data_IF_087654187643
#
_entry.id   IF_087654187643
#
_cell.length_a   1.000
_cell.length_b   1.000
_cell.length_c   1.000
_cell.angle_alpha   90.00
_cell.angle_beta   90.00
_cell.angle_gamma   90.00
#
_symmetry.space_group_name_H-M   'P 1'
#
loop_
_entity.id
_entity.type
_entity.pdbx_description
1 polymer ?
#
# COMPACT_ATOMS: atom_id res chain seq x y z
N UNK A 1 1.07 42.78 -23.18
CA UNK A 1 -0.16 42.18 -22.97
C UNK A 1 0.50 40.42 -22.28
N UNK A 2 -0.20 40.89 -21.06
CA UNK A 2 -0.37 39.43 -20.25
C UNK A 2 -0.89 38.12 -20.37
N UNK A 3 -0.22 37.00 -20.95
CA UNK A 3 -0.91 36.28 -21.04
C UNK A 3 -1.04 35.86 -19.73
N UNK A 4 -2.76 35.63 -19.56
CA UNK A 4 -2.73 35.02 -18.11
C UNK A 4 -2.58 33.31 -18.44
N UNK A 5 -1.36 32.88 -18.16
CA UNK A 5 -1.21 31.49 -17.87
C UNK A 5 -2.48 30.86 -17.59
N UNK A 6 -3.06 30.02 -18.07
CA UNK A 6 -4.16 29.03 -17.80
C UNK A 6 -3.53 28.00 -16.07
N UNK A 7 -4.24 28.85 -15.04
CA UNK A 7 -3.04 27.46 -14.08
C UNK A 7 -4.25 26.33 -13.86
N UNK A 8 -3.70 25.47 -14.75
CA UNK A 8 -4.23 24.13 -14.41
C UNK A 8 -3.40 23.94 -13.02
N UNK A 9 -4.75 24.06 -12.37
CA UNK A 9 -4.42 23.31 -10.87
C UNK A 9 -5.06 21.79 -11.19
N UNK A 10 -4.19 21.30 -11.82
CA UNK A 10 -4.37 19.30 -12.27
C UNK A 10 -4.56 18.91 -10.38
N UNK A 11 -5.57 18.89 -9.63
CA UNK A 11 -5.47 18.13 -8.37
C UNK A 11 -5.52 16.85 -8.98
N UNK A 12 -4.26 15.83 -8.14
CA UNK A 12 -3.71 14.30 -8.08
C UNK A 12 -4.95 13.77 -8.15
N UNK A 13 -5.10 12.90 -9.55
CA UNK A 13 -6.83 11.82 -9.55
C UNK A 13 -6.37 10.66 -9.01
N UNK A 14 -6.28 10.56 -7.88
CA UNK A 14 -6.42 9.03 -6.86
C UNK A 14 -8.06 8.42 -7.07
N UNK A 15 -7.36 6.88 -7.04
CA UNK A 15 -8.50 5.65 -7.27
C UNK A 15 -8.13 4.52 -6.18
N UNK A 16 -9.14 3.94 -5.65
CA UNK A 16 -9.11 3.27 -4.88
C UNK A 16 -9.73 1.52 -5.23
N UNK A 17 -9.13 0.82 -5.48
CA UNK A 17 -9.62 -0.26 -6.04
C UNK A 17 -10.01 -1.71 -5.36
N UNK A 18 -11.07 -2.03 -4.34
CA UNK A 18 -11.28 -3.13 -3.86
C UNK A 18 -11.33 -4.44 -4.74
N UNK A 19 -10.66 -5.24 -4.41
CA UNK A 19 -9.86 -6.72 -4.98
C UNK A 19 -10.78 -7.36 -4.17
N UNK A 20 -11.75 -8.57 -5.01
CA UNK A 20 -12.27 -9.71 -4.09
C UNK A 20 -13.44 -9.31 -2.95
N UNK A 21 -13.96 -10.13 -2.56
CA UNK A 21 -15.02 -9.79 -1.12
C UNK A 21 -14.59 -8.90 -0.27
N UNK A 22 -13.09 -8.99 0.21
CA UNK A 22 -12.49 -8.60 1.44
C UNK A 22 -12.82 -6.81 0.79
N UNK A 23 -12.26 -6.69 0.21
CA UNK A 23 -11.27 -5.43 -0.74
C UNK A 23 -13.06 -4.27 -1.30
N UNK A 24 -13.81 -5.31 -1.92
CA UNK A 24 -15.12 -5.25 -2.07
C UNK A 24 -16.39 -4.20 -1.04
N UNK A 25 -16.29 -5.07 0.01
CA UNK A 25 -16.61 -4.43 1.06
C UNK A 25 -15.94 -3.38 1.86
N UNK A 26 -14.67 -3.58 1.72
CA UNK A 26 -14.06 -1.95 2.32
C UNK A 26 -13.97 -0.72 1.89
N UNK A 27 -13.57 -1.26 0.27
CA UNK A 27 -14.19 0.07 -0.57
C UNK A 27 -15.74 0.61 -0.53
N UNK A 28 -16.82 -0.57 -0.51
CA UNK A 28 -18.02 0.22 0.00
C UNK A 28 -18.65 0.65 0.87
N UNK A 29 -17.45 0.22 2.22
CA UNK A 29 -17.62 1.03 3.78
C UNK A 29 -17.08 2.40 3.06
N UNK A 30 -15.87 2.65 2.47
CA UNK A 30 -15.08 4.10 2.02
C UNK A 30 -15.96 5.26 1.66
N UNK A 31 -16.87 4.30 0.70
CA UNK A 31 -17.58 5.21 -0.92
C UNK A 31 -19.06 5.45 0.52
N UNK A 32 -19.14 4.64 1.37
CA UNK A 32 -20.36 5.68 2.31
C UNK A 32 -19.98 6.39 3.24
N UNK A 33 -18.88 6.72 3.74
CA UNK A 33 -18.07 7.63 4.40
C UNK A 33 -17.89 8.82 3.49
N UNK A 34 -17.50 8.78 2.55
CA UNK A 34 -17.80 10.02 1.55
C UNK A 34 -16.09 10.75 1.38
N UNK A 35 -15.16 9.85 1.65
CA UNK A 35 -14.21 10.08 1.10
C UNK A 35 -13.98 11.50 -0.32
N UNK A 36 -13.54 12.81 0.12
CA UNK A 36 -13.98 13.43 -1.55
C UNK A 36 -12.48 13.43 -2.16
N UNK A 37 -12.43 13.88 -3.46
CA UNK A 37 -11.78 13.39 -4.38
C UNK A 37 -11.32 12.41 -4.82
N UNK A 38 -11.79 10.90 -4.37
CA UNK A 38 -11.26 9.69 -4.81
C UNK A 38 -12.33 8.90 -5.19
N UNK A 39 -12.10 8.10 -6.70
CA UNK A 39 -13.03 7.45 -7.07
C UNK A 39 -12.67 5.97 -6.39
N UNK A 40 -13.97 5.08 -6.39
CA UNK A 40 -14.10 3.62 -5.87
C UNK A 40 -14.17 2.66 -7.07
N UNK A 41 -13.91 1.71 -7.07
CA UNK A 41 -13.58 0.63 -8.10
C UNK A 41 -13.47 -0.91 -7.05
N UNK A 42 -14.23 -1.40 -7.45
CA UNK A 42 -14.68 -3.09 -6.80
C UNK A 42 -14.89 -3.86 -7.84
N UNK A 43 -13.59 -4.83 -8.01
CA UNK A 43 -13.43 -5.71 -8.79
C UNK A 43 -13.37 -7.29 -7.80
N UNK A 44 -13.89 -8.46 -8.49
CA UNK A 44 -14.22 -9.67 -8.27
C UNK A 44 -14.44 -10.19 -9.33
N UNK A 45 -14.35 -11.46 -9.09
CA UNK A 45 -14.66 -13.32 -9.59
C UNK A 45 -15.81 -13.20 -9.28
N UNK A 46 -17.03 -12.60 -8.42
CA UNK A 46 -18.11 -13.69 -8.11
C UNK A 46 -18.93 -12.07 -8.31
N UNK A 47 -19.98 -12.54 -9.34
CA UNK A 47 -20.64 -11.70 -9.77
C UNK A 47 -22.07 -11.19 -8.38
N UNK A 48 -22.49 -12.00 -7.64
CA UNK A 48 -23.28 -11.65 -6.79
C UNK A 48 -22.69 -10.41 -5.79
N UNK A 49 -21.52 -11.23 -5.21
CA UNK A 49 -20.86 -10.17 -4.64
C UNK A 49 -21.06 -8.58 -5.14
N UNK A 50 -20.49 -8.14 -6.38
CA UNK A 50 -20.51 -7.24 -7.28
C UNK A 50 -22.02 -6.24 -7.27
N UNK A 51 -23.29 -7.35 -7.77
CA UNK A 51 -23.95 -6.51 -7.38
C UNK A 51 -24.51 -6.14 -6.12
N UNK A 52 -24.29 -6.80 -4.79
CA UNK A 52 -24.28 -5.47 -3.52
C UNK A 52 -23.36 -4.77 -3.47
N UNK A 53 -22.15 -4.56 -4.39
CA UNK A 53 -22.06 -3.57 -3.71
C UNK A 53 -22.23 -1.81 -4.56
N UNK A 54 -22.30 -0.95 -3.32
CA UNK A 54 -22.71 0.15 -3.48
C UNK A 54 -21.38 1.18 -4.48
N UNK A 55 -20.37 0.48 -4.89
CA UNK A 55 -19.60 1.25 -5.40
C UNK A 55 -19.61 1.59 -7.26
N UNK A 56 -19.87 2.83 -7.47
CA UNK A 56 -20.40 3.45 -8.64
C UNK A 56 -19.86 2.42 -9.86
N UNK A 57 -18.55 1.89 -9.94
CA UNK A 57 -17.36 1.48 -10.80
C UNK A 57 -17.50 0.11 -9.98
N UNK A 58 -17.66 -1.21 -10.73
CA UNK A 58 -17.73 -2.44 -10.79
C UNK A 58 -16.86 -3.03 -11.69
N UNK A 59 -15.81 -4.17 -11.99
CA UNK A 59 -15.25 -4.86 -13.08
C UNK A 59 -15.90 -6.16 -12.30
N UNK A 60 -16.35 -7.41 -12.89
CA UNK A 60 -16.11 -8.79 -12.92
C UNK A 60 -14.92 -9.34 -13.88
N UNK A 61 -13.99 -9.85 -13.65
CA UNK A 61 -12.76 -10.84 -13.77
C UNK A 61 -12.66 -12.00 -13.78
N UNK A 62 -12.42 -12.68 -15.14
CA UNK A 62 -12.25 -13.95 -15.25
C UNK A 62 -13.32 -15.08 -15.28
N UNK A 63 -14.68 -13.84 -16.12
CA UNK A 63 -15.75 -14.85 -16.73
C UNK A 63 -15.76 -16.20 -17.14
N UNK A 64 -14.98 -16.03 -17.94
CA UNK A 64 -14.66 -17.91 -18.07
C UNK A 64 -13.98 -19.08 -17.69
N UNK A 65 -13.44 -18.47 -16.63
CA UNK A 65 -12.72 -19.21 -15.74
C UNK A 65 -13.25 -19.72 -14.82
N UNK A 66 -13.99 -18.49 -13.92
CA UNK A 66 -14.75 -18.69 -12.69
C UNK A 66 -16.81 -18.54 -13.28
N UNK A 67 -17.06 -18.38 -14.35
CA UNK A 67 -18.38 -18.18 -14.43
C UNK A 67 -19.24 -17.14 -13.64
N UNK A 68 -18.81 -16.32 -13.10
CA UNK A 68 -19.09 -15.62 -11.91
C UNK A 68 -19.21 -16.10 -10.64
N UNK A 69 -18.59 -17.23 -10.37
CA UNK A 69 -18.54 -18.25 -8.92
C UNK A 69 -17.92 -17.52 -7.85
N UNK A 70 -17.08 -16.79 -7.53
CA UNK A 70 -15.72 -16.44 -7.63
C UNK A 70 -14.83 -17.30 -7.61
N UNK A 71 -13.25 -17.12 -7.44
CA UNK A 71 -12.50 -17.91 -7.60
C UNK A 71 -11.77 -19.30 -6.38
N UNK A 72 -13.18 -19.15 -5.28
CA UNK A 72 -12.80 -20.24 -3.98
C UNK A 72 -11.79 -19.43 -3.11
N UNK A 73 -10.98 -20.42 -2.61
CA UNK A 73 -9.39 -20.17 -1.62
C UNK A 73 -8.76 -20.69 -2.60
N UNK A 74 -8.62 -20.57 -4.32
CA UNK A 74 -7.50 -20.70 -4.86
C UNK A 74 -6.77 -19.25 -5.47
N UNK A 75 -5.63 -18.67 -4.92
CA UNK A 75 -5.25 -17.73 -5.74
C UNK A 75 -5.10 -17.77 -6.97
N UNK A 76 -4.15 -18.99 -7.39
CA UNK A 76 -4.16 -19.35 -8.72
C UNK A 76 -5.49 -18.82 -9.94
N UNK A 77 -6.34 -19.27 -9.44
CA UNK A 77 -7.53 -18.97 -9.74
C UNK A 77 -8.06 -17.34 -10.14
N UNK A 78 -7.61 -16.75 -9.09
CA UNK A 78 -7.95 -15.31 -9.11
C UNK A 78 -7.01 -14.39 -9.56
N UNK A 79 -5.53 -15.22 -10.11
CA UNK A 79 -4.61 -14.50 -10.66
C UNK A 79 -4.69 -14.85 -12.15
N UNK A 80 -4.83 -15.95 -12.43
CA UNK A 80 -5.41 -16.26 -13.82
C UNK A 80 -6.58 -15.51 -14.62
N UNK A 81 -7.64 -15.27 -13.86
CA UNK A 81 -8.77 -14.08 -13.76
C UNK A 81 -8.68 -12.82 -13.74
N UNK A 82 -7.72 -12.29 -12.95
CA UNK A 82 -6.88 -11.11 -13.65
C UNK A 82 -6.30 -10.78 -14.80
N UNK A 83 -5.69 -11.93 -15.02
CA UNK A 83 -5.10 -11.70 -16.36
C UNK A 83 -5.41 -12.13 -17.65
N UNK A 84 -6.91 -12.43 -17.77
CA UNK A 84 -8.22 -12.63 -18.64
C UNK A 84 -8.29 -10.99 -19.06
N UNK A 85 -8.48 -10.67 -18.20
CA UNK A 85 -9.23 -9.01 -18.30
C UNK A 85 -8.57 -8.24 -17.42
N UNK A 86 -7.06 -8.27 -18.03
CA UNK A 86 -5.75 -7.07 -17.68
C UNK A 86 -6.13 -6.23 -18.57
N UNK A 87 -6.80 -5.81 -19.51
CA UNK A 87 -6.89 -4.54 -20.50
C UNK A 87 -7.71 -3.87 -20.36
N UNK A 88 -9.32 -4.30 -19.54
CA UNK A 88 -10.02 -3.94 -18.76
C UNK A 88 -9.53 -3.07 -17.37
N UNK A 89 -8.37 -3.85 -16.96
CA UNK A 89 -8.25 -3.23 -16.10
C UNK A 89 -7.27 -1.78 -15.78
N UNK A 90 -6.73 -2.09 -16.97
CA UNK A 90 -5.68 -0.51 -17.80
C UNK A 90 -6.55 0.22 -17.98
N UNK A 91 -7.88 0.08 -18.61
CA UNK A 91 -8.85 1.24 -18.70
C UNK A 91 -8.87 1.72 -17.11
N UNK A 92 -9.24 0.44 -16.39
CA UNK A 92 -10.14 1.47 -14.88
C UNK A 92 -9.14 2.07 -14.42
N UNK A 93 -7.96 2.04 -14.46
CA UNK A 93 -7.04 3.12 -13.78
C UNK A 93 -6.21 3.65 -14.86
N UNK A 94 -5.85 3.69 -15.89
CA UNK A 94 -5.34 4.67 -16.51
C UNK A 94 -6.00 5.97 -16.27
N UNK A 95 -4.63 6.85 -16.55
CA UNK A 95 -4.81 8.03 -16.07
C UNK A 95 -5.00 8.69 -14.63
N UNK A 96 -5.08 7.85 -13.66
CA UNK A 96 -4.86 8.16 -12.25
C UNK A 96 -3.19 8.50 -12.17
N UNK A 97 -2.91 9.49 -10.71
CA UNK A 97 -1.26 9.19 -10.55
C UNK A 97 -1.31 8.37 -9.12
N UNK A 98 -2.47 7.89 -8.37
CA UNK A 98 -1.50 7.43 -7.13
C UNK A 98 -3.20 6.21 -7.07
N UNK A 99 -3.16 5.20 -7.55
CA UNK A 99 -3.64 3.85 -6.81
C UNK A 99 -3.36 3.57 -5.14
N UNK A 100 -4.38 3.32 -5.04
CA UNK A 100 -4.85 2.20 -3.30
C UNK A 100 -5.53 0.93 -4.16
N UNK A 101 -4.53 0.41 -3.70
CA UNK A 101 -5.30 -1.55 -3.77
C UNK A 101 -5.51 -1.93 -2.46
N UNK A 102 -6.43 -2.30 -1.93
CA UNK A 102 -7.10 -3.25 -0.85
C UNK A 102 -7.79 -4.25 -1.34
N UNK A 103 -7.26 -5.20 -0.19
CA UNK A 103 -8.08 -6.47 -0.55
C UNK A 103 -7.88 -7.47 1.08
N UNK A 104 -8.87 -8.63 1.15
CA UNK A 104 -8.45 -9.24 2.02
C UNK A 104 -7.70 -10.66 1.60
N UNK A 105 -6.50 -10.40 1.94
CA UNK A 105 -5.65 -12.07 1.94
C UNK A 105 -6.18 -13.13 2.62
N UNK A 106 -5.44 -13.79 1.93
CA UNK A 106 -5.81 -15.49 2.15
C UNK A 106 -7.05 -15.96 1.70
N UNK A 107 -7.66 -15.41 0.75
CA UNK A 107 -9.04 -16.14 -0.21
C UNK A 107 -8.61 -16.17 -1.75
N UNK A 108 -8.98 -16.60 -2.71
CA UNK A 108 -8.80 -16.60 -3.63
C UNK A 108 -8.59 -15.64 -4.75
N UNK A 109 -9.66 -14.43 -4.66
CA UNK A 109 -9.39 -13.45 -5.98
C UNK A 109 -8.89 -12.42 -5.10
N UNK A 110 -8.66 -11.69 -4.00
CA UNK A 110 -8.02 -11.06 -3.25
C UNK A 110 -6.47 -11.27 -3.22
N UNK A 111 -6.03 -12.34 -2.95
CA UNK A 111 -4.52 -13.04 -3.03
C UNK A 111 -4.05 -13.10 -4.32
N UNK A 112 -4.96 -13.96 -5.24
CA UNK A 112 -4.57 -13.61 -6.46
C UNK A 112 -4.35 -12.16 -7.94
N UNK A 113 -5.58 -11.59 -7.58
CA UNK A 113 -5.68 -10.84 -8.11
C UNK A 113 -5.15 -9.64 -7.87
N UNK A 114 -5.01 -9.14 -6.84
CA UNK A 114 -4.37 -7.78 -5.89
C UNK A 114 -2.66 -7.93 -6.84
N UNK A 115 -1.82 -8.75 -6.81
CA UNK A 115 -0.73 -8.48 -7.50
C UNK A 115 -0.54 -8.15 -9.14
N UNK A 116 -1.95 -8.60 -9.72
CA UNK A 116 -1.47 -8.84 -10.60
C UNK A 116 -2.51 -6.85 -11.58
N UNK A 117 -3.05 -6.94 -10.48
CA UNK A 117 -3.75 -5.17 -10.56
C UNK A 117 -2.48 -3.93 -10.36
N UNK A 118 -1.70 -4.47 -9.33
CA UNK A 118 -0.45 -3.80 -8.96
C UNK A 118 0.72 -3.60 -9.64
N UNK A 119 1.03 -4.91 -10.37
CA UNK A 119 1.85 -5.19 -12.36
C UNK A 119 1.30 -3.99 -13.18
N UNK A 120 0.42 -3.99 -13.22
CA UNK A 120 -0.69 -3.44 -14.37
C UNK A 120 -0.30 -1.80 -14.11
N UNK A 121 -0.76 -1.06 -12.89
CA UNK A 121 -0.63 0.29 -12.10
C UNK A 121 1.01 0.29 -12.24
N UNK A 122 1.97 -0.44 -11.82
CA UNK A 122 3.65 -0.10 -11.71
C UNK A 122 3.54 -0.15 -13.89
N UNK A 123 3.80 -0.51 -14.57
CA UNK A 123 3.63 -0.89 -15.75
C UNK A 123 3.49 0.53 -16.30
N UNK A 124 2.21 1.30 -15.80
CA UNK A 124 1.68 2.44 -16.07
C UNK A 124 2.52 3.91 -15.74
N UNK A 125 3.35 3.31 -14.63
CA UNK A 125 4.38 4.10 -13.61
C UNK A 125 3.42 4.86 -12.89
N UNK A 126 2.16 4.55 -12.25
CA UNK A 126 1.12 5.08 -11.22
C UNK A 126 2.19 4.74 -9.33
N UNK A 127 1.64 5.43 -8.93
CA UNK A 127 2.06 5.39 -7.84
C UNK A 127 0.85 4.38 -7.09
N UNK A 128 1.70 3.14 -6.55
CA UNK A 128 0.82 2.31 -5.87
C UNK A 128 1.41 1.88 -4.86
N UNK A 129 0.23 1.86 -3.37
CA UNK A 129 -0.21 1.43 -2.33
C UNK A 129 -0.97 0.79 -1.86
N UNK A 130 -0.97 -0.45 -1.69
CA UNK A 130 -1.37 -1.46 -1.56
C UNK A 130 -1.71 -1.43 0.31
N UNK A 131 -3.10 -1.82 0.57
CA UNK A 131 -3.55 -1.41 1.93
C UNK A 131 -3.92 -2.50 2.21
N UNK A 132 -3.40 -3.72 2.90
CA UNK A 132 -4.59 -5.20 3.32
C UNK A 132 -4.82 -5.60 4.54
N UNK A 133 -5.25 -6.79 4.24
CA UNK A 133 -5.63 -7.19 6.16
C UNK A 133 -5.06 -8.59 5.86
N UNK A 134 -4.37 -8.80 6.97
CA UNK A 134 -4.16 -10.54 7.48
C UNK A 134 -5.50 -11.08 7.83
N UNK A 135 -5.61 -12.20 7.57
CA UNK A 135 -6.93 -13.22 7.98
C UNK A 135 -6.82 -13.13 9.95
N UNK A 136 -7.49 -13.60 10.62
CA UNK A 136 -7.87 -13.58 11.76
C UNK A 136 -7.30 -15.12 11.98
N UNK A 137 -6.81 -15.28 13.34
CA UNK A 137 -6.16 -16.92 13.30
C UNK A 137 -7.42 -17.99 13.37
N UNK A 138 -8.29 -17.30 14.24
CA UNK A 138 -9.39 -18.53 13.61
C UNK A 138 -10.12 -18.83 12.47
N UNK A 139 -9.46 -18.20 11.52
CA UNK A 139 -9.65 -18.36 9.76
C UNK A 139 -8.89 -19.47 9.65
N UNK A 140 -7.78 -19.94 10.08
CA UNK A 140 -7.21 -21.21 9.87
C UNK A 140 -6.01 -21.15 9.11
N UNK A 141 -4.54 -21.99 9.78
CA UNK A 141 -3.37 -21.58 9.33
C UNK A 141 -3.22 -21.85 7.64
N UNK A 142 -3.88 -22.28 6.95
CA UNK A 142 -4.06 -22.71 5.38
C UNK A 142 -4.14 -21.11 5.04
N UNK A 143 -4.97 -20.12 5.59
CA UNK A 143 -5.68 -19.20 5.26
C UNK A 143 -4.44 -18.20 5.15
N UNK A 144 -3.78 -17.82 6.37
CA UNK A 144 -2.76 -17.71 7.11
C UNK A 144 -1.54 -17.44 5.48
N UNK A 145 -1.21 -19.05 5.56
CA UNK A 145 -0.10 -19.44 4.83
C UNK A 145 -0.01 -18.72 3.32
N UNK A 146 -1.52 -18.75 2.61
CA UNK A 146 -1.81 -18.23 1.33
C UNK A 146 -1.92 -16.50 1.42
N UNK A 147 -2.33 -16.23 2.43
CA UNK A 147 -2.26 -14.60 2.85
C UNK A 147 -0.62 -14.12 2.59
N UNK A 148 -0.05 -15.03 3.46
CA UNK A 148 1.60 -14.72 3.22
C UNK A 148 2.43 -14.82 2.16
N UNK A 149 2.01 -15.92 1.43
CA UNK A 149 2.76 -16.35 -0.16
C UNK A 149 2.24 -15.09 -1.27
N UNK A 150 0.75 -14.45 -1.23
CA UNK A 150 0.19 -13.77 -1.14
C UNK A 150 0.75 -12.04 -1.51
N UNK A 151 1.01 -11.70 0.29
CA UNK A 151 1.69 -10.53 0.42
C UNK A 151 2.91 -10.35 -0.11
N UNK A 152 3.92 -11.09 -0.11
CA UNK A 152 5.05 -11.17 -0.48
C UNK A 152 4.97 -11.21 -2.13
N UNK A 153 3.87 -12.04 -3.03
CA UNK A 153 4.17 -11.72 -4.73
C UNK A 153 3.43 -10.52 -4.52
N UNK A 154 2.72 -9.30 -4.14
CA UNK A 154 2.23 -8.25 -3.99
C UNK A 154 3.34 -7.17 -3.73
N UNK A 155 4.35 -6.86 -2.40
CA UNK A 155 5.01 -6.03 -2.05
C UNK A 155 6.19 -5.70 -3.50
N UNK A 156 5.99 -6.83 -4.30
CA UNK A 156 7.38 -6.94 -5.56
C UNK A 156 6.71 -6.08 -6.68
N UNK A 157 5.35 -5.53 -6.76
CA UNK A 157 4.37 -4.66 -7.30
C UNK A 157 4.16 -3.57 -6.85
N UNK A 158 4.19 -3.29 -6.03
CA UNK A 158 3.94 -2.39 -5.54
C UNK A 158 4.61 -0.98 -4.68
N UNK A 159 5.17 0.35 -4.49
CA UNK A 159 5.75 1.09 -4.06
C UNK A 159 5.83 0.79 -2.57
N UNK A 160 4.57 0.68 -1.70
CA UNK A 160 4.15 0.62 -0.59
C UNK A 160 3.50 -0.14 -0.05
N UNK A 161 3.32 -1.29 1.19
CA UNK A 161 2.68 -2.27 1.30
C UNK A 161 2.13 -2.19 2.94
N UNK A 162 1.14 -1.42 2.98
CA UNK A 162 0.36 -1.39 4.29
C UNK A 162 -0.50 -2.88 5.18
N UNK A 163 0.29 -3.23 5.80
CA UNK A 163 -0.30 -4.74 5.99
C UNK A 163 -1.32 -4.72 7.52
N UNK A 164 -2.49 -4.85 7.86
CA UNK A 164 -3.22 -4.69 8.94
C UNK A 164 -3.43 -6.15 9.57
N UNK A 165 -2.84 -6.63 10.54
CA UNK A 165 -3.01 -7.76 11.04
C UNK A 165 -4.69 -7.83 12.04
N UNK A 166 -5.62 -8.65 11.48
CA UNK A 166 -6.87 -8.50 12.30
C UNK A 166 -6.92 -8.72 13.08
N UNK A 167 -5.91 -9.97 13.61
CA UNK A 167 -5.93 -10.39 14.96
C UNK A 167 -5.04 -9.34 16.40
N UNK A 168 -4.56 -8.26 15.79
CA UNK A 168 -4.61 -7.30 16.61
C UNK A 168 -5.78 -6.45 17.17
N UNK A 169 -6.62 -5.92 15.70
CA UNK A 169 -8.02 -5.26 16.16
C UNK A 169 -8.82 -6.02 17.26
N UNK A 170 -8.65 -7.50 17.12
CA UNK A 170 -9.40 -7.93 18.56
C UNK A 170 -8.61 -7.91 20.33
N UNK A 171 -7.24 -7.36 19.76
CA UNK A 171 -6.78 -6.97 20.99
C UNK A 171 -7.21 -6.12 21.65
N UNK A 172 -7.48 -4.79 20.99
CA UNK A 172 -8.13 -3.57 21.05
C UNK A 172 -9.80 -3.71 21.37
N UNK A 173 -10.46 -4.55 20.71
CA UNK A 173 -11.99 -4.92 21.04
C UNK A 173 -12.48 -5.92 21.99
N UNK A 174 -11.49 -6.51 22.74
CA UNK A 174 -12.03 -7.59 23.28
C UNK A 174 -12.63 -8.37 22.80
N UNK A 175 -12.73 -9.62 23.86
CA UNK A 175 -13.15 -11.21 23.18
C UNK A 175 -14.88 -11.00 23.52
N UNK A 176 -15.43 -10.35 23.94
CA UNK A 176 -17.07 -9.94 23.50
C UNK A 176 -17.59 -9.30 22.40
N UNK A 177 -16.28 -8.75 21.25
CA UNK A 177 -16.54 -8.28 20.37
C UNK A 177 -17.51 -9.40 19.14
N UNK A 178 -18.54 -8.98 18.68
CA UNK A 178 -18.93 -9.93 17.58
C UNK A 178 -18.09 -9.86 16.26
N UNK A 179 -18.21 -11.01 15.20
CA UNK A 179 -17.40 -11.56 14.52
C UNK A 179 -18.24 -9.73 13.47
N UNK A 180 -19.29 -9.79 12.89
CA UNK A 180 -19.76 -8.31 12.60
C UNK A 180 -18.63 -7.31 12.54
N UNK A 181 -18.85 -6.92 13.94
CA UNK A 181 -18.27 -6.13 14.55
C UNK A 181 -16.57 -5.63 14.10
N UNK A 182 -16.29 -7.17 14.53
CA UNK A 182 -14.23 -7.19 14.51
C UNK A 182 -14.21 -6.99 12.79
N UNK A 183 -14.92 -6.89 11.96
CA UNK A 183 -15.13 -7.08 10.10
C UNK A 183 -15.13 -5.78 9.89
N UNK A 184 -15.83 -4.98 10.40
CA UNK A 184 -16.98 -3.14 10.37
C UNK A 184 -15.00 -2.75 11.14
N UNK A 185 -14.79 -2.64 12.17
CA UNK A 185 -13.74 -2.17 12.45
C UNK A 185 -12.05 -2.63 11.77
N UNK A 186 -12.21 -3.54 11.10
CA UNK A 186 -11.31 -3.99 9.70
C UNK A 186 -11.04 -2.87 8.90
N UNK A 187 -12.67 -2.88 8.29
CA UNK A 187 -12.54 -2.35 7.28
C UNK A 187 -12.97 -0.41 7.81
N UNK A 188 -12.83 0.13 9.30
CA UNK A 188 -13.23 1.22 9.48
C UNK A 188 -11.20 1.64 9.44
N UNK A 189 -10.47 0.49 9.53
CA UNK A 189 -8.60 0.64 9.97
C UNK A 189 -8.18 0.98 8.32
N UNK A 190 -8.74 0.23 7.58
CA UNK A 190 -8.27 0.43 6.06
C UNK A 190 -8.56 1.63 5.74
N UNK A 191 -10.32 2.02 5.81
CA UNK A 191 -10.71 3.75 5.24
C UNK A 191 -9.53 4.67 5.95
N UNK A 192 -9.21 4.38 7.38
CA UNK A 192 -8.53 5.24 7.88
C UNK A 192 -6.86 5.87 7.25
N UNK A 193 -6.51 4.31 6.61
CA UNK A 193 -5.34 4.51 6.15
C UNK A 193 -5.24 4.89 4.64
N UNK A 194 -6.14 4.60 3.81
CA UNK A 194 -6.27 5.55 2.72
C UNK A 194 -6.71 7.23 2.75
N UNK A 195 -7.86 7.57 3.77
CA UNK A 195 -8.32 8.40 3.83
C UNK A 195 -7.36 9.07 4.85
N UNK A 196 -6.31 8.95 5.32
CA UNK A 196 -5.64 9.92 5.84
C UNK A 196 -4.53 10.60 5.03
N UNK A 197 -4.10 9.65 4.13
CA UNK A 197 -3.34 9.52 2.99
C UNK A 197 -3.87 10.80 1.95
N UNK A 198 -4.91 10.00 1.07
CA UNK A 198 -5.62 10.51 0.18
C UNK A 198 -5.97 12.72 0.98
N UNK A 199 -6.65 12.52 1.84
CA UNK A 199 -6.91 14.22 2.44
C UNK A 199 -5.73 15.01 2.23
N UNK A 200 -4.97 14.54 2.73
CA UNK A 200 -3.24 15.64 2.50
C UNK A 200 -3.14 15.49 0.99
N UNK A 201 -3.45 15.03 0.19
CA UNK A 201 -3.61 15.70 -1.39
C UNK A 201 -4.72 16.20 -1.65
N UNK A 202 -5.83 15.98 -1.38
CA UNK A 202 -7.13 16.56 -1.83
C UNK A 202 -7.81 17.02 -1.31
N UNK A 203 -7.30 17.24 -0.23
CA UNK A 203 -8.18 18.40 0.83
C UNK A 203 -6.76 19.71 1.16
N UNK A 204 -7.18 20.94 1.22
CA UNK A 204 -6.63 21.87 1.40
C UNK A 204 -6.55 22.18 2.51
N UNK A 205 -5.23 21.76 3.41
CA UNK A 205 -5.06 22.30 5.02
C UNK A 205 -4.59 23.65 5.07
N UNK A 206 -4.24 24.09 6.48
CA UNK A 206 -2.87 24.96 6.55
C UNK A 206 -1.53 24.69 6.42
N UNK A 207 -1.16 23.54 6.14
CA UNK A 207 0.12 23.22 5.44
C UNK A 207 -0.01 22.05 5.13
N UNK A 208 -0.14 22.50 3.34
CA UNK A 208 -0.41 21.42 2.49
C UNK A 208 1.05 20.60 2.00
N UNK A 209 0.61 19.29 1.69
CA UNK A 209 1.40 18.59 1.31
C UNK A 209 1.92 18.35 0.12
N UNK A 210 2.89 18.37 -0.57
CA UNK A 210 2.72 18.24 -2.49
C UNK A 210 2.70 16.74 -2.76
N UNK A 211 1.86 16.62 -3.62
CA UNK A 211 1.84 15.22 -4.43
C UNK A 211 3.09 14.26 -4.38
N UNK A 212 4.14 15.55 -4.51
CA UNK A 212 6.08 14.68 -4.95
C UNK A 212 6.18 14.42 -3.69
N UNK A 213 5.86 15.08 -2.42
CA UNK A 213 6.28 14.55 -1.07
C UNK A 213 6.22 13.21 -0.46
N UNK A 214 4.46 13.03 -0.62
CA UNK A 214 3.58 12.15 -0.62
C UNK A 214 4.50 11.07 -1.21
N UNK A 215 4.40 10.99 -2.72
CA UNK A 215 5.43 10.39 -3.41
C UNK A 215 6.84 9.91 -2.99
N UNK A 216 7.64 11.07 -2.34
CA UNK A 216 8.90 10.27 -2.24
C UNK A 216 8.80 9.49 -0.72
N UNK A 217 7.75 9.94 -0.15
CA UNK A 217 7.28 9.19 1.25
C UNK A 217 7.01 7.81 0.79
N UNK A 218 6.37 7.50 0.16
CA UNK A 218 5.14 6.02 -0.61
C UNK A 218 6.01 5.30 -0.90
N UNK A 219 7.12 6.41 -1.54
CA UNK A 219 8.24 4.93 -2.19
C UNK A 219 9.40 4.40 -1.91
N UNK A 220 9.45 4.99 -0.87
CA UNK A 220 10.37 4.25 0.45
C UNK A 220 10.50 2.34 0.19
N UNK A 221 10.98 1.91 -0.29
CA UNK A 221 10.58 0.38 -0.91
C UNK A 221 10.69 -0.52 0.37
N UNK A 222 9.43 -1.13 1.17
CA UNK A 222 9.50 -1.87 2.50
C UNK A 222 8.04 -2.11 2.66
N UNK A 223 7.98 -2.74 3.71
CA UNK A 223 6.90 -2.73 4.72
C UNK A 223 6.35 -1.34 5.36
N UNK A 224 5.34 -1.18 5.18
CA UNK A 224 4.61 0.47 5.61
C UNK A 224 3.59 -0.33 6.62
N UNK A 225 3.54 0.82 7.29
CA UNK A 225 2.80 0.36 8.94
C UNK A 225 1.86 2.01 9.03
N UNK A 226 0.65 1.63 9.63
CA UNK A 226 -0.02 2.54 10.23
C UNK A 226 -0.36 2.65 11.99
N UNK A 227 -0.53 3.95 11.93
CA UNK A 227 -1.08 3.89 13.49
C UNK A 227 -2.11 5.51 13.27
N UNK A 228 -3.41 5.72 14.37
CA UNK A 228 -4.21 6.78 14.35
C UNK A 228 -4.58 6.49 15.66
N UNK A 229 -4.84 8.00 15.92
CA UNK A 229 -5.09 8.22 17.49
C UNK A 229 -5.98 9.33 17.53
N UNK A 230 -7.00 9.32 18.31
CA UNK A 230 -7.87 10.78 18.45
C UNK A 230 -8.06 10.91 20.34
N UNK A 231 -7.39 12.62 19.92
CA UNK A 231 -7.37 13.56 21.67
C UNK A 231 -7.99 14.26 21.64
N UNK A 232 -8.96 14.60 22.68
CA UNK A 232 -9.71 15.62 23.15
C UNK A 232 -9.52 16.34 24.47
N UNK A 233 -9.90 17.61 24.40
CA UNK A 233 -9.64 18.50 25.48
C UNK A 233 -8.23 18.89 25.38
N UNK A 234 -7.78 19.25 26.85
CA UNK A 234 -6.20 20.54 26.60
C UNK A 234 -5.07 19.47 26.27
N UNK A 235 -4.83 18.59 26.51
CA UNK A 235 -3.62 18.03 25.94
C UNK A 235 -3.92 16.92 24.66
N UNK A 236 -4.93 17.51 23.58
CA UNK A 236 -5.68 16.71 22.23
C UNK A 236 -4.81 15.86 21.36
N UNK A 237 -3.18 17.09 21.26
CA UNK A 237 -2.59 16.60 20.49
C UNK A 237 -1.64 15.76 21.02
N UNK A 238 -0.76 15.50 21.98
CA UNK A 238 -0.28 14.95 22.71
C UNK A 238 -0.65 13.47 22.50
N UNK A 239 -2.18 13.24 23.24
CA UNK A 239 -2.57 11.77 23.33
C UNK A 239 -2.88 11.24 21.95
N UNK A 240 -3.34 12.42 21.04
CA UNK A 240 -3.34 11.68 19.77
C UNK A 240 -2.35 11.24 18.78
N UNK A 241 -1.37 12.02 19.29
CA UNK A 241 -0.01 11.31 18.88
C UNK A 241 0.86 10.08 19.43
N UNK A 242 0.50 9.86 20.59
CA UNK A 242 0.90 8.80 21.11
C UNK A 242 0.02 8.24 21.21
N UNK A 243 -1.12 7.85 21.09
CA UNK A 243 -1.81 6.84 20.59
C UNK A 243 -1.75 6.67 18.97
N UNK A 244 -1.12 7.17 18.08
CA UNK A 244 -0.69 7.09 16.72
C UNK A 244 0.46 6.09 17.03
N UNK A 245 1.23 6.83 17.41
CA UNK A 245 2.57 5.88 17.54
C UNK A 245 2.66 4.72 18.58
N UNK A 246 1.75 4.40 19.58
CA UNK A 246 1.54 3.11 19.85
C UNK A 246 0.37 2.23 19.81
N UNK A 247 0.26 2.64 18.63
CA UNK A 247 -0.94 1.74 18.10
C UNK A 247 -0.66 0.29 17.93
N UNK A 248 -1.31 -0.65 18.54
CA UNK A 248 -1.28 -2.29 18.60
C UNK A 248 -1.00 -2.28 17.15
N UNK A 249 -1.34 -1.78 15.73
CA UNK A 249 -1.09 -2.42 14.62
C UNK A 249 0.34 -2.46 14.00
N UNK A 250 1.52 -1.18 14.97
CA UNK A 250 2.72 -0.70 15.33
C UNK A 250 3.35 -1.50 16.22
N UNK A 251 3.08 -2.30 17.48
CA UNK A 251 3.31 -2.81 18.92
C UNK A 251 4.53 -3.24 18.08
N UNK A 252 4.72 -4.78 17.05
CA UNK A 252 6.05 -5.46 16.68
C UNK A 252 7.12 -4.63 16.04
N UNK A 253 6.74 -3.62 15.60
CA UNK A 253 7.65 -2.64 14.59
C UNK A 253 8.57 -1.86 15.50
N UNK A 254 9.95 -1.66 15.17
CA UNK A 254 10.76 -0.47 15.95
C UNK A 254 10.42 0.77 14.54
N UNK A 255 9.78 1.34 14.95
CA UNK A 255 9.57 2.82 13.93
C UNK A 255 10.89 3.49 13.46
N UNK A 256 11.99 3.41 15.06
CA UNK A 256 13.55 3.80 15.11
C UNK A 256 14.06 3.14 13.39
N UNK A 257 13.63 2.23 12.70
CA UNK A 257 13.76 1.94 11.55
C UNK A 257 13.03 2.48 10.08
N UNK A 258 11.77 2.95 10.39
CA UNK A 258 11.51 3.95 9.26
C UNK A 258 12.64 4.72 8.71
N UNK A 259 12.32 4.32 7.29
CA UNK A 259 13.22 6.06 6.47
C UNK A 259 12.10 7.31 5.93
N UNK A 260 10.90 6.69 5.82
CA UNK A 260 9.70 7.70 5.54
C UNK A 260 8.65 7.68 6.40
N UNK A 261 8.34 8.76 6.90
CA UNK A 261 6.85 9.05 8.02
C UNK A 261 6.15 10.16 7.38
N UNK A 262 5.03 10.35 6.90
CA UNK A 262 3.81 10.95 6.91
C UNK A 262 2.91 11.00 7.86
N UNK A 263 2.76 11.86 8.43
CA UNK A 263 1.69 12.60 9.19
C UNK A 263 0.31 13.12 8.90
N UNK A 264 -0.74 12.53 9.14
CA UNK A 264 -1.73 13.77 8.73
C UNK A 264 -2.26 14.30 10.17
N UNK A 265 -2.42 15.31 10.06
CA UNK A 265 -3.46 16.14 11.42
C UNK A 265 -4.22 16.66 11.05
N UNK A 266 -5.43 16.08 11.11
CA UNK A 266 -6.63 16.20 11.11
C UNK A 266 -7.49 16.78 12.47
N UNK A 267 -8.27 18.15 12.37
CA UNK A 267 -8.71 19.14 13.42
C UNK A 267 -9.23 20.22 13.33
N UNK A 268 -10.42 20.47 13.48
CA UNK A 268 -11.94 21.84 13.73
C UNK A 268 -10.49 22.91 13.35
N UNK A 269 -10.83 23.82 13.10
CA UNK A 269 -10.48 25.87 12.97
C UNK A 269 -10.21 26.52 14.44
N UNK A 270 -10.07 25.35 15.34
CA UNK A 270 -9.88 25.93 16.31
C UNK A 270 -8.18 25.09 16.87
N UNK A 271 -7.22 24.29 15.72
CA UNK A 271 -5.98 23.95 15.76
C UNK A 271 -5.03 24.98 16.02
N UNK A 272 -4.61 24.91 17.05
CA UNK A 272 -3.12 25.75 17.18
C UNK A 272 -1.55 25.19 16.39
N UNK A 273 -0.44 26.25 16.61
CA UNK A 273 0.57 26.17 15.75
C UNK A 273 1.07 24.94 17.14
N UNK A 274 1.29 25.20 18.31
CA UNK A 274 1.72 24.52 19.27
C UNK A 274 1.41 23.57 19.61
N UNK A 275 -0.40 22.83 19.20
CA UNK A 275 -0.45 21.11 18.52
C UNK A 275 0.68 20.54 17.58
N UNK A 276 0.03 21.20 16.76
CA UNK A 276 0.92 21.22 15.80
C UNK A 276 2.48 20.67 15.82
N UNK A 277 2.81 21.47 16.50
CA UNK A 277 4.24 21.39 17.03
C UNK A 277 4.77 19.69 17.56
N UNK A 278 3.85 19.93 18.89
CA UNK A 278 3.51 18.77 19.54
C UNK A 278 3.23 17.67 19.03
N UNK A 279 2.75 17.40 18.07
CA UNK A 279 2.29 16.33 17.08
C UNK A 279 3.55 16.22 16.76
N UNK A 280 4.22 16.59 15.44
CA UNK A 280 5.84 16.72 15.15
C UNK A 280 6.92 15.81 15.88
N UNK A 281 6.99 16.93 17.24
CA UNK A 281 8.00 16.61 18.01
C UNK A 281 7.59 15.08 18.58
N UNK A 282 6.27 15.09 18.86
CA UNK A 282 6.28 13.47 19.24
C UNK A 282 6.12 12.56 18.41
N UNK A 283 6.25 12.67 17.24
CA UNK A 283 6.46 11.51 16.09
C UNK A 283 7.82 11.60 15.94
N UNK A 284 9.01 12.60 15.72
CA UNK A 284 9.85 13.00 15.07
C UNK A 284 10.95 11.33 16.39
N UNK A 285 10.50 11.76 17.81
CA UNK A 285 10.99 10.79 18.63
C UNK A 285 11.05 9.08 18.19
N UNK A 286 10.21 8.86 17.53
CA UNK A 286 10.24 7.43 17.07
C UNK A 286 11.29 7.60 15.77
N UNK A 287 11.45 8.08 14.89
CA UNK A 287 11.40 8.26 13.46
C UNK A 287 13.20 8.55 13.67
N UNK A 288 13.59 7.58 12.80
CA UNK A 288 15.23 7.07 12.16
C UNK A 288 15.64 8.65 12.29
N UNK A 289 17.20 9.00 12.84
CA UNK A 289 17.63 10.20 12.68
C UNK A 289 17.83 10.87 10.83
N UNK A 290 17.87 9.74 10.20
CA UNK A 290 18.06 10.21 8.39
C UNK A 290 16.57 10.38 7.89
N UNK A 291 15.69 9.74 8.63
CA UNK A 291 13.99 9.57 7.82
C UNK A 291 13.48 11.29 7.74
N UNK A 292 12.90 10.69 6.06
CA UNK A 292 12.07 12.05 5.65
C UNK A 292 10.46 12.08 6.23
N UNK A 293 10.66 12.82 6.88
CA UNK A 293 8.89 13.35 8.16
C UNK A 293 8.47 14.55 6.91
N UNK A 294 7.33 13.85 6.73
CA UNK A 294 5.97 14.96 6.01
C UNK A 294 4.95 15.08 7.00
N UNK A 295 4.84 16.50 7.12
CA UNK A 295 3.62 16.56 8.21
C UNK A 295 2.54 17.80 7.61
N UNK A 296 1.03 17.20 7.21
CA UNK A 296 0.44 18.06 6.52
C UNK A 296 -0.60 18.13 7.76
N UNK A 297 -1.62 18.95 7.35
CA UNK A 297 -2.73 19.17 8.08
C UNK A 297 -3.66 19.21 7.29
N UNK A 298 -5.07 19.07 7.45
CA UNK A 298 -6.92 18.70 7.44
C UNK A 298 -7.40 19.71 8.07
N UNK A 299 -8.47 20.47 7.43
CA UNK A 299 -9.02 21.24 8.46
C UNK A 299 -10.51 20.37 8.43
N UNK A 300 -11.03 20.27 9.10
CA UNK A 300 -12.76 19.54 9.05
C UNK A 300 -13.31 20.59 10.39
N UNK A 301 -14.38 21.06 9.85
CA UNK A 301 -15.19 22.07 10.79
C UNK A 301 -15.93 21.45 12.13
N UNK A 302 -16.39 19.94 11.57
CA UNK A 302 -16.99 19.17 12.85
C UNK A 302 -16.40 19.12 13.71
N UNK A 303 -15.04 18.62 13.53
CA UNK A 303 -14.03 18.38 14.56
C UNK A 303 -13.65 19.38 15.47
N UNK A 304 -14.92 20.32 16.11
CA UNK A 304 -14.31 21.29 17.19
C UNK A 304 -14.09 20.15 18.40
N UNK A 305 -13.32 20.69 18.89
CA UNK A 305 -12.41 20.28 20.62
C UNK A 305 -11.87 18.45 20.27
N UNK A 306 -11.51 18.31 19.43
CA UNK A 306 -11.23 16.75 19.07
C UNK A 306 -9.78 17.47 17.88
N UNK A 307 -8.68 16.08 17.54
CA UNK A 307 -7.52 16.20 16.84
C UNK A 307 -7.61 14.81 16.70
N UNK A 308 -7.35 14.42 15.66
CA UNK A 308 -6.89 12.89 14.90
C UNK A 308 -5.39 13.21 14.06
N UNK A 309 -4.75 12.23 14.67
CA UNK A 309 -3.44 12.07 14.11
C UNK A 309 -3.15 10.70 13.45
N UNK A 310 -2.88 10.61 12.07
CA UNK A 310 -2.85 9.57 11.80
C UNK A 310 -1.04 9.16 10.75
N UNK A 311 -0.55 7.97 11.41
CA UNK A 311 1.16 8.44 10.91
C UNK A 311 1.18 6.73 9.93
N UNK A 312 2.12 7.16 9.19
CA UNK A 312 2.06 6.18 8.18
C UNK A 312 3.66 5.79 8.45
N UNK A 313 4.50 5.05 8.92
CA UNK A 313 5.58 5.02 8.64
C UNK A 313 5.75 3.58 7.45
N UNK A 314 6.83 4.15 6.78
CA UNK A 314 7.41 3.46 4.87
C UNK A 314 9.30 3.15 5.35
N UNK A 315 9.41 1.94 4.66
CA UNK A 315 10.67 1.55 4.32
C UNK A 315 10.93 0.64 5.76
N UNK A 316 10.34 0.05 6.60
CA UNK A 316 10.74 -0.69 7.67
C UNK A 316 11.16 -2.12 6.60
N UNK A 317 12.12 -2.68 8.05
CA UNK A 317 13.18 -3.67 7.44
C UNK A 317 14.59 -3.67 6.37
N UNK A 318 14.31 -2.77 5.89
CA UNK A 318 15.38 -2.30 4.52
C UNK A 318 16.41 -3.04 5.15
N UNK A 319 16.90 -2.88 6.22
CA UNK A 319 18.21 -3.59 7.05
C UNK A 319 18.48 -5.13 6.33
N UNK A 320 16.93 -5.79 6.02
CA UNK A 320 16.73 -7.38 6.60
C UNK A 320 16.75 -7.49 4.76
N UNK A 321 16.66 -6.65 4.16
CA UNK A 321 17.05 -6.79 2.35
C UNK A 321 17.98 -6.57 1.99
N UNK A 322 18.57 -5.93 2.38
CA UNK A 322 20.06 -4.99 2.29
C UNK A 322 21.25 -6.45 2.53
N UNK A 323 20.71 -6.72 3.36
CA UNK A 323 21.64 -8.46 3.65
C UNK A 323 20.84 -9.49 2.98
N UNK A 324 19.85 -9.18 2.15
CA UNK A 324 19.73 -10.68 1.12
C UNK A 324 19.90 -10.29 0.06
N UNK A 325 20.40 -9.26 -0.77
CA UNK A 325 21.26 -8.95 -1.50
C UNK A 325 22.41 -9.94 -2.17
N UNK A 326 22.57 -10.82 -2.69
CA UNK A 326 23.49 -11.53 -2.93
C UNK A 326 24.63 -10.52 -3.26
N UNK A 327 25.99 -10.53 -2.50
CA UNK A 327 27.08 -9.48 -2.93
C UNK A 327 27.71 -9.98 -4.58
N UNK A 328 27.24 -9.36 -5.56
CA UNK A 328 27.84 -9.31 -6.44
C UNK A 328 29.52 -10.07 -6.13
N UNK A 329 30.20 -11.02 -6.68
CA UNK A 329 30.77 -12.00 -6.86
C UNK A 329 32.15 -10.74 -7.53
N UNK A 330 32.91 -10.43 -7.06
CA UNK A 330 34.29 -9.89 -7.61
C UNK A 330 34.52 -10.71 -8.65
N UNK A 331 33.94 -9.52 -10.23
CA UNK A 331 34.93 -10.19 -11.66
C UNK A 331 36.07 -10.92 -11.21
N UNK A 332 36.19 -12.00 -11.71
CA UNK A 332 37.35 -12.57 -11.78
C UNK A 332 38.92 -11.45 -12.29
N UNK A 333 39.42 -11.37 -11.85
CA UNK A 333 40.58 -10.22 -12.27
C UNK A 333 41.41 -11.12 -13.61
N UNK A 334 41.62 -10.42 -14.47
CA UNK A 334 42.10 -10.90 -15.25
C UNK A 334 43.36 -11.45 -15.39
N UNK A 335 43.67 -12.59 -15.20
CA UNK A 335 45.18 -13.17 -15.48
C UNK A 335 46.19 -12.45 -16.33
N UNK A 336 47.08 -11.90 -15.70
CA UNK A 336 48.40 -11.14 -16.13
C UNK A 336 48.73 -12.58 -17.00
N UNK A 337 49.19 -12.56 -18.35
CA UNK A 337 49.77 -12.88 -19.50
C UNK A 337 51.43 -13.16 -19.11
N UNK A 338 51.80 -14.37 -18.52
CA UNK A 338 53.13 -14.49 -18.77
C UNK A 338 53.65 -14.18 -20.07
N UNK A 339 55.08 -13.58 -20.34
CA UNK A 339 55.58 -14.02 -21.45
C UNK A 339 56.27 -14.80 -21.68
N UNK A 340 55.95 -16.17 -22.72
CA UNK A 340 56.99 -17.44 -22.91
C UNK A 340 56.53 -18.64 -22.78
N UNK A 341 55.80 -19.04 -23.85
CA UNK A 341 55.94 -20.30 -24.47
C UNK A 341 55.40 -20.71 -25.66
N UNK A 342 56.36 -20.30 -26.19
CA UNK A 342 56.04 -20.70 -27.83
C UNK A 342 56.06 -22.32 -28.25
N UNK A 343 55.27 -22.61 -28.63
CA UNK A 343 54.75 -24.23 -28.99
C UNK A 343 54.99 -24.48 -30.72
N UNK A 344 55.35 -25.04 -31.29
CA UNK A 344 55.39 -25.42 -32.15
C UNK A 344 54.08 -26.04 -32.96
N UNK A 345 53.39 -25.31 -34.24
CA UNK A 345 52.74 -26.48 -34.52
C UNK A 345 53.38 -26.91 -35.73
N UNK A 346 52.89 -28.72 -35.43
CA UNK A 346 53.60 -29.09 -36.95
C UNK A 346 52.27 -29.23 -37.60
N UNK A 347 52.52 -29.21 -38.76
CA UNK A 347 51.95 -29.18 -40.53
C UNK A 347 51.90 -30.82 -40.57
N UNK A 348 50.27 -31.22 -40.06
CA UNK A 348 49.88 -32.05 -40.53
C UNK A 348 49.17 -32.01 -42.08
N UNK A 349 49.96 -32.62 -43.27
CA UNK A 349 50.04 -32.51 -44.54
C UNK A 349 48.55 -33.44 -44.63
N UNK A 350 47.72 -33.39 -45.50
CA UNK A 350 46.80 -33.93 -46.25
C UNK A 350 46.61 -34.89 -47.59
N UNK A 351 46.33 -35.93 -46.99
CA UNK A 351 46.34 -36.94 -48.84
C UNK A 351 45.12 -36.54 -49.41
N UNK A 352 46.18 -37.35 -50.54
CA UNK A 352 44.83 -36.58 -51.78
C UNK A 352 44.06 -37.27 -52.32
N UNK A 353 42.61 -37.21 -53.10
CA UNK A 353 41.53 -38.09 -53.08
C UNK A 353 41.77 -38.53 -54.42
N UNK A 354 41.74 -40.24 -53.72
CA UNK A 354 41.27 -41.21 -54.89
C UNK A 354 40.21 -41.26 -55.55
N UNK A 355 39.97 -41.70 -57.25
CA UNK A 355 38.55 -41.39 -57.96
C UNK A 355 37.44 -42.82 -57.64
#
# INVERSE_FOLDING_TARGET
MFELMDSFSQTAVIKVIGVGGGGGNAVSHMAKSGIEGVEFICVNTDAQALKHSQVKQSLQIGCNITKGLGAGANPEVGRQAAMEDRDRIIELIEGCDMLFITAGMGGGTGTGAAPVVAQVARELGILTVAVVTRPFTMEGNKRASVAEAGMTELSRHVDSLITIPNQKLLQVLGGQTTLLEAFKRANEVLQGAVQGIAELITRPGLINVDFADVRTVMSETGLAMMGSGIGTGEHRARVAAEMAVSSPLLEDINLAGAHGILVNVTAGLDLSIGEFEEVGSTVKQFAAEDATVVVGTVIEPEMQGELRVTVVATGLNRSAAKAAAPAQAPAPAAAARRPGDVKLVAQRTRPAPDY
#
